data_IF_705138617029
#
_entry.id   IF_705138617029
#
_cell.length_a   1.000
_cell.length_b   1.000
_cell.length_c   1.000
_cell.angle_alpha   90.00
_cell.angle_beta   90.00
_cell.angle_gamma   90.00
#
_symmetry.space_group_name_H-M   'P 1'
#
loop_
_entity.id
_entity.type
_entity.pdbx_description
1 polymer ?
#
# COMPACT_ATOMS: atom_id res chain seq x y z
N UNK A 1 -5.22 -6.60 -29.74
CA UNK A 1 -5.09 -7.83 -28.30
C UNK A 1 -6.45 -8.04 -27.43
N UNK A 2 -6.29 -8.90 -26.91
CA UNK A 2 -7.01 -9.15 -26.04
C UNK A 2 -7.49 -8.48 -24.75
N UNK A 3 -8.54 -8.09 -23.76
CA UNK A 3 -8.37 -7.55 -22.98
C UNK A 3 -8.05 -8.24 -21.92
N UNK A 4 -7.56 -7.43 -20.47
CA UNK A 4 -7.47 -8.44 -19.58
C UNK A 4 -7.99 -9.36 -18.95
N UNK A 5 -9.39 -9.35 -19.11
CA UNK A 5 -10.57 -9.88 -18.97
C UNK A 5 -10.43 -11.43 -19.78
N UNK A 6 -10.72 -10.80 -20.58
CA UNK A 6 -10.94 -11.93 -21.96
C UNK A 6 -9.99 -12.99 -21.80
N UNK A 7 -8.57 -12.61 -21.72
CA UNK A 7 -7.26 -13.43 -21.26
C UNK A 7 -7.71 -14.11 -20.50
N UNK A 8 -7.77 -13.87 -18.97
CA UNK A 8 -8.31 -14.57 -17.77
C UNK A 8 -9.32 -15.66 -18.00
N UNK A 9 -10.51 -14.96 -18.60
CA UNK A 9 -11.44 -16.05 -19.13
C UNK A 9 -10.99 -17.33 -20.26
N UNK A 10 -10.22 -17.07 -20.39
CA UNK A 10 -9.59 -17.92 -21.81
C UNK A 10 -8.12 -19.10 -21.19
N UNK A 11 -8.00 -18.73 -20.25
CA UNK A 11 -6.94 -19.09 -19.27
C UNK A 11 -7.11 -19.97 -18.09
N UNK A 12 -7.56 -18.93 -17.05
CA UNK A 12 -8.27 -19.54 -16.01
C UNK A 12 -8.97 -21.01 -16.37
N UNK A 13 -8.58 -22.61 -15.50
CA UNK A 13 -8.91 -23.33 -15.84
C UNK A 13 -10.42 -23.40 -15.37
N UNK A 14 -11.59 -24.21 -15.72
CA UNK A 14 -12.94 -23.82 -15.16
C UNK A 14 -12.98 -23.88 -13.72
N UNK A 15 -13.58 -23.08 -13.06
CA UNK A 15 -13.81 -22.71 -12.07
C UNK A 15 -14.85 -23.79 -11.85
N UNK A 16 -14.77 -24.53 -10.01
CA UNK A 16 -15.88 -25.69 -9.85
C UNK A 16 -17.16 -24.43 -9.36
N UNK A 17 -17.94 -25.12 -10.19
CA UNK A 17 -19.46 -24.20 -9.49
C UNK A 17 -19.62 -25.05 -8.49
N UNK A 18 -18.99 -25.49 -7.64
CA UNK A 18 -19.05 -25.65 -5.80
C UNK A 18 -17.62 -26.59 -5.82
N UNK A 19 -18.00 -26.58 -4.42
CA UNK A 19 -16.76 -27.13 -3.71
C UNK A 19 -15.84 -26.25 -2.21
N UNK A 20 -14.90 -27.04 -1.97
CA UNK A 20 -14.03 -26.55 -1.04
C UNK A 20 -13.34 -25.60 -1.32
N UNK A 21 -12.77 -24.25 -1.39
CA UNK A 21 -12.04 -23.21 -1.35
C UNK A 21 -10.85 -23.82 -2.00
N UNK A 22 -10.15 -24.64 -1.30
CA UNK A 22 -8.97 -25.24 -1.82
C UNK A 22 -9.01 -25.12 -3.38
N UNK A 23 -10.14 -26.37 -3.71
CA UNK A 23 -9.91 -26.75 -5.55
C UNK A 23 -9.33 -25.17 -5.91
N UNK A 24 -10.77 -23.88 -5.83
CA UNK A 24 -10.47 -22.89 -6.58
C UNK A 24 -9.33 -22.42 -6.49
N UNK A 25 -8.65 -22.33 -5.09
CA UNK A 25 -6.90 -22.04 -4.99
C UNK A 25 -5.77 -22.52 -6.15
N UNK A 26 -6.20 -23.90 -6.18
CA UNK A 26 -5.48 -24.65 -7.67
C UNK A 26 -5.64 -24.44 -8.70
N UNK A 27 -7.13 -24.41 -8.96
CA UNK A 27 -7.31 -23.17 -10.16
C UNK A 27 -6.66 -22.25 -10.53
N UNK A 28 -6.68 -21.27 -9.35
CA UNK A 28 -5.61 -20.18 -9.48
C UNK A 28 -4.28 -20.53 -9.39
N UNK A 29 -3.33 -21.53 -8.80
CA UNK A 29 -2.22 -21.68 -9.49
C UNK A 29 -2.47 -22.34 -10.85
N UNK A 30 -2.75 -23.14 -11.14
CA UNK A 30 -2.82 -23.22 -13.04
C UNK A 30 -2.91 -22.15 -13.45
N UNK A 31 -3.85 -21.38 -13.51
CA UNK A 31 -3.93 -20.28 -14.06
C UNK A 31 -2.86 -19.38 -14.13
N UNK A 32 -2.43 -18.88 -12.81
CA UNK A 32 -1.03 -18.36 -12.76
C UNK A 32 0.09 -18.95 -13.73
N UNK A 33 0.47 -20.32 -13.42
CA UNK A 33 1.43 -21.03 -14.01
C UNK A 33 1.46 -21.18 -15.57
N UNK A 34 0.39 -20.86 -16.15
CA UNK A 34 -0.02 -20.82 -17.39
C UNK A 34 -0.15 -19.16 -18.26
N UNK A 35 -0.02 -18.02 -17.25
CA UNK A 35 -0.27 -17.13 -17.51
C UNK A 35 1.23 -16.25 -17.38
N UNK A 36 2.10 -16.91 -16.67
CA UNK A 36 3.07 -16.22 -15.94
C UNK A 36 4.34 -16.67 -17.52
N UNK A 37 5.74 -15.47 -17.23
CA UNK A 37 6.66 -15.80 -17.71
C UNK A 37 7.94 -15.45 -17.59
N UNK A 38 8.91 -15.53 -17.99
CA UNK A 38 10.08 -15.80 -17.29
C UNK A 38 11.04 -14.45 -17.51
N UNK A 39 10.26 -13.57 -18.45
CA UNK A 39 10.97 -12.08 -18.19
C UNK A 39 10.59 -11.48 -17.20
N UNK A 40 9.10 -11.34 -17.05
CA UNK A 40 8.16 -10.75 -16.06
C UNK A 40 8.81 -11.36 -14.55
N UNK A 41 9.21 -12.44 -14.60
CA UNK A 41 9.69 -13.15 -13.27
C UNK A 41 10.90 -13.15 -12.50
N UNK A 42 11.79 -13.00 -13.43
CA UNK A 42 13.18 -12.04 -13.45
C UNK A 42 13.56 -11.10 -13.00
N UNK A 43 12.35 -10.21 -13.79
CA UNK A 43 11.87 -8.61 -13.35
C UNK A 43 11.73 -8.53 -11.97
N UNK A 44 10.33 -9.13 -11.55
CA UNK A 44 9.77 -9.31 -10.56
C UNK A 44 11.01 -9.33 -8.93
N UNK A 45 12.25 -10.65 -9.17
CA UNK A 45 12.90 -11.22 -8.52
C UNK A 45 14.23 -9.91 -8.70
N UNK A 46 14.40 -9.34 -9.53
CA UNK A 46 15.44 -8.17 -9.20
C UNK A 46 14.76 -6.64 -8.20
N UNK A 47 13.44 -6.49 -8.48
CA UNK A 47 13.06 -5.14 -8.28
C UNK A 47 12.40 -5.89 -6.56
N UNK A 48 12.11 -6.62 -6.30
CA UNK A 48 11.99 -7.31 -4.97
C UNK A 48 12.82 -8.45 -4.04
N UNK A 49 13.58 -8.35 -3.71
CA UNK A 49 14.93 -9.31 -3.56
C UNK A 49 14.49 -9.83 -2.09
N UNK A 50 13.43 -9.18 -1.94
CA UNK A 50 12.78 -10.26 -0.49
C UNK A 50 11.64 -11.74 -0.54
N UNK A 51 11.55 -11.73 -1.82
CA UNK A 51 10.37 -12.93 -2.34
C UNK A 51 10.98 -14.43 -3.21
N UNK A 52 10.48 -15.22 -2.49
CA UNK A 52 10.94 -16.44 -2.56
C UNK A 52 10.72 -16.79 -4.11
N UNK A 53 9.15 -17.05 -4.60
CA UNK A 53 8.79 -17.30 -5.49
C UNK A 53 7.65 -16.43 -6.04
N UNK A 54 8.05 -16.08 -7.56
CA UNK A 54 6.80 -15.75 -8.53
C UNK A 54 6.54 -16.40 -9.37
N UNK A 55 5.65 -15.96 -10.22
CA UNK A 55 5.01 -16.55 -11.56
C UNK A 55 5.60 -15.97 -12.77
N UNK A 56 5.48 -14.50 -12.75
CA UNK A 56 5.89 -13.50 -13.70
C UNK A 56 4.68 -13.11 -14.17
N UNK A 57 3.12 -13.03 -13.29
CA UNK A 57 2.20 -12.50 -14.22
C UNK A 57 1.84 -11.17 -13.29
N UNK A 58 1.24 -10.17 -14.63
CA UNK A 58 1.22 -9.07 -14.52
C UNK A 58 0.51 -8.36 -13.80
N UNK A 59 0.27 -7.32 -13.23
CA UNK A 59 -0.55 -6.79 -12.01
C UNK A 59 -2.16 -6.69 -12.69
N UNK A 60 -2.29 -6.07 -14.43
CA UNK A 60 -3.46 -5.92 -14.69
C UNK A 60 -4.17 -7.41 -15.19
N UNK A 61 -3.49 -8.58 -15.24
CA UNK A 61 -4.26 -9.76 -15.02
C UNK A 61 -4.43 -10.47 -13.62
N UNK A 62 -3.84 -9.86 -12.67
CA UNK A 62 -3.89 -10.59 -10.99
C UNK A 62 -5.06 -9.76 -11.00
N UNK A 63 -5.69 -8.31 -10.94
CA UNK A 63 -6.54 -7.77 -11.01
C UNK A 63 -7.84 -8.49 -11.64
N UNK A 64 -7.86 -9.03 -12.81
CA UNK A 64 -8.85 -9.00 -13.48
C UNK A 64 -8.84 -10.71 -13.11
N UNK A 65 -7.85 -11.28 -12.58
CA UNK A 65 -8.71 -13.31 -12.09
C UNK A 65 -9.13 -12.38 -10.61
N UNK A 66 -8.67 -12.07 -10.01
CA UNK A 66 -9.50 -11.21 -8.76
C UNK A 66 -10.83 -10.45 -8.92
N UNK A 67 -11.13 -10.42 -10.05
CA UNK A 67 -13.01 -10.10 -9.91
C UNK A 67 -13.25 -10.61 -11.18
N UNK A 68 -13.05 -11.90 -11.73
CA UNK A 68 -13.37 -12.84 -11.98
C UNK A 68 -14.07 -13.67 -10.79
N UNK A 69 -13.13 -13.88 -10.04
CA UNK A 69 -13.37 -15.13 -8.88
C UNK A 69 -14.36 -14.26 -8.20
N UNK A 70 -14.81 -12.63 -7.97
CA UNK A 70 -16.09 -12.64 -6.75
C UNK A 70 -16.90 -12.15 -8.49
N UNK A 71 -17.31 -11.84 -9.16
CA UNK A 71 -17.95 -12.36 -10.14
C UNK A 71 -18.52 -13.38 -10.25
N UNK A 72 -17.58 -14.76 -10.41
CA UNK A 72 -18.27 -16.13 -10.44
C UNK A 72 -18.87 -15.96 -9.25
N UNK A 73 -18.26 -15.87 -7.90
CA UNK A 73 -19.02 -16.51 -6.28
C UNK A 73 -20.22 -15.58 -5.75
N UNK A 74 -20.46 -14.47 -6.32
CA UNK A 74 -20.94 -13.28 -6.24
C UNK A 74 -22.01 -13.65 -5.41
N UNK A 75 -22.57 -14.59 -5.22
CA UNK A 75 -24.04 -15.28 -4.67
C UNK A 75 -23.12 -15.67 -3.42
N UNK A 76 -22.17 -15.94 -2.81
CA UNK A 76 -21.26 -16.38 -1.79
C UNK A 76 -20.45 -15.81 -0.96
N UNK A 77 -20.56 -14.15 -0.41
CA UNK A 77 -19.15 -13.54 -0.53
C UNK A 77 -18.32 -14.19 0.93
N UNK A 78 -18.75 -15.47 1.52
CA UNK A 78 -18.03 -16.28 2.34
C UNK A 78 -16.90 -17.30 1.74
N UNK A 79 -18.01 -17.90 0.84
CA UNK A 79 -16.41 -18.54 -0.41
C UNK A 79 -15.83 -17.67 -0.88
N UNK A 80 -16.00 -16.42 -0.97
CA UNK A 80 -14.86 -15.30 -2.14
C UNK A 80 -13.86 -15.18 -1.11
N UNK A 81 -14.30 -14.59 0.04
CA UNK A 81 -13.51 -14.25 0.96
C UNK A 81 -12.80 -15.45 1.96
N UNK A 82 -13.38 -16.79 1.51
CA UNK A 82 -12.34 -18.04 2.17
C UNK A 82 -11.34 -18.16 1.06
N UNK A 83 -11.94 -18.28 -0.28
CA UNK A 83 -11.00 -18.07 -1.81
C UNK A 83 -9.70 -17.45 -1.35
N UNK A 84 -9.91 -16.13 -0.89
CA UNK A 84 -8.36 -15.27 -0.85
C UNK A 84 -7.65 -15.34 0.64
N UNK A 85 -8.28 -15.76 1.45
CA UNK A 85 -7.56 -16.24 2.93
C UNK A 85 -6.93 -17.76 2.22
N UNK A 86 -7.34 -18.73 1.51
CA UNK A 86 -6.60 -19.86 1.04
C UNK A 86 -6.07 -19.52 0.24
N UNK A 87 -5.54 -18.24 -0.71
CA UNK A 87 -4.79 -18.05 -1.83
C UNK A 87 -3.66 -17.32 -1.22
N UNK A 88 -3.53 -16.53 -0.21
CA UNK A 88 -2.51 -16.10 0.77
C UNK A 88 -1.82 -16.65 1.27
N UNK A 89 -1.73 -17.82 1.83
CA UNK A 89 -0.85 -18.58 2.55
C UNK A 89 0.25 -19.50 1.45
N UNK A 90 -0.14 -19.43 0.16
CA UNK A 90 0.65 -20.00 -1.06
C UNK A 90 1.86 -19.29 -1.05
N UNK A 91 1.86 -17.87 -0.79
CA UNK A 91 3.59 -17.44 -0.57
C UNK A 91 3.80 -16.99 -1.79
N UNK A 92 3.35 -16.92 -3.19
CA UNK A 92 4.20 -16.27 -3.97
C UNK A 92 3.68 -14.89 -4.36
N UNK A 93 4.05 -13.52 -4.97
CA UNK A 93 3.49 -12.58 -4.92
C UNK A 93 2.19 -12.39 -5.75
N UNK A 94 1.92 -13.48 -6.66
CA UNK A 94 0.42 -13.60 -7.60
C UNK A 94 -0.43 -13.70 -6.62
N UNK A 95 -0.06 -14.88 -5.50
CA UNK A 95 -1.59 -15.47 -4.51
C UNK A 95 -1.49 -14.39 -4.33
N UNK A 96 -0.63 -13.72 -3.10
CA UNK A 96 -1.19 -12.55 -2.00
C UNK A 96 -2.17 -10.90 -3.22
N UNK A 97 -1.49 -11.10 -4.41
CA UNK A 97 -2.26 -10.18 -5.53
C UNK A 97 -3.48 -10.33 -5.48
N UNK A 98 -3.88 -11.53 -5.83
CA UNK A 98 -5.16 -12.31 -6.06
C UNK A 98 -6.11 -12.27 -5.14
N UNK A 99 -5.43 -12.46 -3.79
CA UNK A 99 -6.05 -12.66 -2.95
C UNK A 99 -6.39 -11.53 -2.29
N UNK A 100 -5.97 -10.29 -2.34
CA UNK A 100 -6.18 -8.72 -2.14
C UNK A 100 -7.27 -8.31 -3.31
N UNK A 101 -6.68 -8.51 -4.30
CA UNK A 101 -8.18 -8.00 -5.43
C UNK A 101 -9.06 -9.08 -5.39
N UNK A 102 -9.23 -9.84 -4.89
CA UNK A 102 -9.91 -10.82 -4.53
C UNK A 102 -11.11 -9.88 -3.66
N UNK A 103 -10.64 -9.64 -2.39
CA UNK A 103 -10.96 -9.01 -1.15
C UNK A 103 -11.70 -7.84 -1.38
N UNK A 104 -10.56 -7.17 -2.45
CA UNK A 104 -11.21 -5.63 -2.78
C UNK A 104 -12.70 -5.57 -3.64
N UNK A 105 -12.99 -6.53 -3.98
CA UNK A 105 -14.11 -6.45 -4.55
C UNK A 105 -15.36 -6.71 -3.90
N UNK A 106 -15.09 -7.30 -2.34
CA UNK A 106 -16.36 -7.89 -1.02
C UNK A 106 -17.13 -6.47 -0.19
N UNK A 107 -15.90 -5.45 -0.41
CA UNK A 107 -16.47 -3.84 0.25
C UNK A 107 -16.57 -4.12 1.65
N UNK A 108 -15.82 -5.24 2.12
CA UNK A 108 -15.41 -5.23 3.64
C UNK A 108 -16.43 -4.14 4.18
N UNK A 109 -16.56 -4.40 5.84
CA UNK A 109 -16.76 -3.49 6.75
C UNK A 109 -15.52 -3.32 7.15
N UNK A 110 -15.72 -2.37 7.56
CA UNK A 110 -13.70 -1.43 8.53
C UNK A 110 -13.55 -2.40 9.44
N UNK A 111 -13.68 -3.48 9.96
CA UNK A 111 -13.31 -4.32 11.29
C UNK A 111 -12.79 -5.63 10.70
N UNK A 112 -14.03 -6.05 9.38
CA UNK A 112 -13.52 -7.08 8.91
C UNK A 112 -12.18 -7.05 7.90
N UNK A 113 -12.30 -6.10 7.15
CA UNK A 113 -10.55 -5.12 6.67
C UNK A 113 -9.80 -4.87 7.49
N UNK A 114 -9.32 -4.40 8.91
CA UNK A 114 -8.67 -4.45 9.20
C UNK A 114 -8.09 -5.77 9.79
N UNK A 115 -8.84 -6.63 10.42
CA UNK A 115 -8.79 -7.97 11.05
C UNK A 115 -7.60 -8.89 10.14
N UNK A 116 -8.07 -8.70 8.55
CA UNK A 116 -7.68 -9.77 7.63
C UNK A 116 -6.06 -8.77 7.07
N UNK A 117 -6.05 -7.94 7.34
CA UNK A 117 -5.32 -7.11 7.03
C UNK A 117 -4.05 -7.35 8.45
N UNK A 118 -4.65 -7.45 9.35
CA UNK A 118 -3.49 -7.82 10.48
C UNK A 118 -3.18 -8.90 10.73
N UNK A 119 -4.04 -10.13 9.95
CA UNK A 119 -3.23 -11.36 9.36
C UNK A 119 -2.58 -11.03 8.40
N UNK A 120 -2.49 -10.98 7.16
CA UNK A 120 -1.32 -10.96 6.33
C UNK A 120 -0.53 -10.11 6.57
N UNK A 121 -0.43 -8.84 7.63
CA UNK A 121 0.47 -8.19 7.79
C UNK A 121 1.85 -9.36 8.19
N UNK A 122 2.00 -10.27 8.70
CA UNK A 122 2.98 -10.84 9.28
C UNK A 122 3.63 -11.42 7.96
N UNK A 123 3.16 -11.46 7.41
CA UNK A 123 3.41 -12.12 5.78
C UNK A 123 4.29 -11.21 4.77
N UNK A 124 3.95 -9.89 5.10
CA UNK A 124 4.94 -8.96 4.30
C UNK A 124 6.29 -8.91 4.05
N UNK A 125 6.69 -8.90 2.90
CA UNK A 125 8.16 -9.06 2.75
C UNK A 125 8.92 -8.02 1.51
N UNK A 126 7.82 -7.60 0.80
CA UNK A 126 7.91 -6.99 -0.33
C UNK A 126 6.60 -5.69 0.27
N UNK A 127 7.63 -4.19 -0.75
CA UNK A 127 6.88 -3.24 -1.02
C UNK A 127 5.49 -3.15 -1.70
N UNK A 128 5.46 -4.03 -2.83
CA UNK A 128 4.49 -4.23 -3.48
C UNK A 128 3.33 -4.85 -2.67
N UNK A 129 3.48 -5.53 -1.82
CA UNK A 129 2.51 -6.58 -0.80
C UNK A 129 1.85 -5.99 0.43
N UNK A 130 3.07 -4.86 0.99
CA UNK A 130 2.80 -3.73 2.01
C UNK A 130 1.78 -2.67 1.01
N UNK A 131 2.11 -2.26 0.13
CA UNK A 131 1.27 -0.92 -0.42
C UNK A 131 0.18 -1.92 -1.00
N UNK A 132 -0.27 -2.74 -1.58
CA UNK A 132 -1.67 -3.34 -2.38
C UNK A 132 -2.22 -4.30 -0.79
N UNK A 133 -1.61 -4.58 0.04
CA UNK A 133 -2.27 -4.86 1.60
C UNK A 133 -3.14 -3.26 2.15
N UNK A 134 -2.56 -2.23 2.04
CA UNK A 134 -2.98 -1.16 3.13
C UNK A 134 -3.39 -0.88 1.93
N UNK A 135 -3.50 -0.61 0.75
CA UNK A 135 -4.68 0.38 -0.03
C UNK A 135 -5.99 -0.46 -0.16
N UNK A 136 -5.95 -2.05 -0.35
CA UNK A 136 -7.16 -3.06 -0.07
C UNK A 136 -7.87 -3.12 1.08
N UNK A 137 -7.10 -3.17 2.25
CA UNK A 137 -7.75 -3.43 3.85
C UNK A 137 -7.37 -2.67 4.69
N UNK A 138 -5.48 -2.32 5.39
CA UNK A 138 -5.62 -1.47 6.62
C UNK A 138 -5.88 -0.05 5.98
N UNK A 139 -5.43 0.80 5.39
CA UNK A 139 -5.60 2.35 4.59
C UNK A 139 -7.07 2.09 4.18
N UNK A 140 -7.84 1.45 3.97
CA UNK A 140 -9.48 1.14 3.26
C UNK A 140 -10.02 1.05 4.52
N UNK A 141 -9.79 0.62 5.61
CA UNK A 141 -10.34 0.53 7.08
C UNK A 141 -10.44 1.91 7.86
N UNK A 142 -9.24 2.56 7.40
CA UNK A 142 -8.52 3.72 7.73
C UNK A 142 -9.64 5.09 7.68
N UNK A 143 -10.10 4.73 6.18
CA UNK A 143 -10.76 5.22 5.53
C UNK A 143 -12.24 5.57 5.64
N UNK A 144 -12.87 4.22 6.28
CA UNK A 144 -13.77 3.88 6.69
C UNK A 144 -14.28 4.10 8.28
N UNK A 145 -13.07 4.12 8.96
CA UNK A 145 -13.11 4.78 10.68
C UNK A 145 -11.67 5.10 10.84
N UNK A 146 -11.56 6.54 11.29
CA UNK A 146 -10.56 7.00 11.98
C UNK A 146 -10.28 6.66 12.80
N UNK A 147 -10.77 5.90 13.62
CA UNK A 147 -9.76 5.22 15.29
C UNK A 147 -8.63 4.76 14.93
N UNK A 148 -8.73 3.85 13.68
CA UNK A 148 -7.57 2.65 13.19
C UNK A 148 -6.26 4.06 13.58
N UNK A 149 -6.42 5.09 13.56
CA UNK A 149 -5.21 5.79 13.39
C UNK A 149 -4.36 5.84 14.64
N UNK A 150 -4.91 5.32 15.81
CA UNK A 150 -4.27 5.06 16.96
C UNK A 150 -3.24 3.98 16.74
N UNK A 151 -3.76 2.92 15.89
CA UNK A 151 -3.03 1.37 16.15
C UNK A 151 -2.16 1.77 15.22
N UNK A 152 -2.16 2.62 13.97
CA UNK A 152 -0.79 2.45 13.13
C UNK A 152 -0.22 3.97 13.92
N UNK A 153 -0.53 4.46 14.69
CA UNK A 153 0.48 5.27 15.67
C UNK A 153 1.14 4.95 16.51
N UNK A 154 1.47 3.38 17.23
CA UNK A 154 1.90 2.45 17.90
C UNK A 154 3.01 1.63 17.27
N UNK A 155 2.52 1.43 15.45
CA UNK A 155 3.09 0.58 14.63
C UNK A 155 4.65 1.28 14.25
N UNK A 156 4.64 2.75 14.65
CA UNK A 156 5.87 3.45 14.07
C UNK A 156 7.33 2.89 14.92
N UNK A 157 6.91 2.06 15.91
CA UNK A 157 8.14 1.70 17.11
C UNK A 157 8.06 0.15 16.90
N UNK A 158 7.45 -0.55 15.80
CA UNK A 158 7.94 -2.00 15.54
C UNK A 158 9.25 -2.07 14.86
N UNK A 159 9.64 -3.24 15.38
CA UNK A 159 11.25 -3.88 14.81
C UNK A 159 11.17 -3.84 13.61
N UNK A 160 9.81 -4.54 12.88
CA UNK A 160 9.78 -5.04 11.93
C UNK A 160 9.43 -3.85 10.51
N UNK A 161 10.07 -3.50 10.00
CA UNK A 161 10.32 -2.35 8.99
C UNK A 161 8.92 -2.17 7.56
N UNK A 162 8.21 -3.37 7.93
CA UNK A 162 6.99 -3.82 7.03
C UNK A 162 5.38 -3.09 7.31
N UNK A 163 5.49 -3.06 9.08
CA UNK A 163 4.66 -2.95 9.84
C UNK A 163 4.58 -1.17 10.04
N UNK A 164 5.94 -0.57 10.07
CA UNK A 164 6.39 0.64 10.31
C UNK A 164 5.99 1.26 8.73
N UNK A 165 6.01 0.38 7.50
CA UNK A 165 5.59 1.05 6.72
C UNK A 165 4.05 1.15 6.16
N UNK A 166 3.22 0.19 6.75
CA UNK A 166 2.16 0.14 6.66
C UNK A 166 1.46 0.86 7.52
N UNK A 167 1.88 1.35 8.39
CA UNK A 167 1.88 2.53 9.16
C UNK A 167 1.63 3.85 8.37
N UNK A 168 2.53 4.25 7.53
CA UNK A 168 2.68 5.11 7.04
C UNK A 168 1.62 5.51 5.41
N UNK A 169 1.71 4.09 5.00
CA UNK A 169 1.39 3.96 3.80
C UNK A 169 -0.37 3.95 3.27
N UNK A 170 -0.68 2.98 4.98
CA UNK A 170 -2.11 3.39 5.08
C UNK A 170 -2.84 5.02 5.08
N UNK A 171 -2.46 5.84 5.43
CA UNK A 171 -2.49 7.20 5.42
C UNK A 171 -2.70 7.85 4.45
N UNK A 172 -1.53 6.98 3.28
CA UNK A 172 -1.75 7.68 2.24
C UNK A 172 -3.41 7.60 1.37
N UNK A 173 -4.17 6.24 2.03
CA UNK A 173 -5.71 6.76 1.36
C UNK A 173 -6.74 7.07 2.21
N UNK A 174 -6.24 7.84 2.81
CA UNK A 174 -6.91 8.93 3.36
C UNK A 174 -7.72 9.86 2.12
N UNK A 175 -6.84 9.95 1.13
CA UNK A 175 -7.76 10.65 0.30
C UNK A 175 -9.08 10.16 -0.64
N UNK A 176 -9.06 9.16 -0.09
CA UNK A 176 -10.54 8.28 -0.42
C UNK A 176 -11.53 8.57 0.80
N UNK A 177 -11.08 8.69 1.82
CA UNK A 177 -12.00 8.89 2.80
C UNK A 177 -13.22 10.14 2.38
N UNK A 178 -14.33 9.92 2.85
CA UNK A 178 -15.73 10.81 3.11
C UNK A 178 -16.14 11.94 4.60
N UNK A 179 -14.41 11.92 5.28
CA UNK A 179 -14.55 12.41 6.47
C UNK A 179 -15.13 14.10 6.59
N UNK A 180 -15.58 14.65 7.81
CA UNK A 180 -15.85 16.14 7.85
C UNK A 180 -14.41 16.25 7.73
N UNK A 181 -14.12 18.13 7.27
CA UNK A 181 -12.95 18.60 7.28
C UNK A 181 -11.90 18.90 8.29
N UNK A 182 -12.99 18.84 9.30
CA UNK A 182 -11.86 18.81 10.91
C UNK A 182 -11.48 17.60 11.17
N UNK A 183 -11.76 16.52 10.94
CA UNK A 183 -11.31 15.32 10.77
C UNK A 183 -10.27 14.73 9.79
N UNK A 184 -10.51 15.07 8.72
CA UNK A 184 -9.78 14.97 7.79
C UNK A 184 -8.39 15.83 8.07
N UNK A 185 -8.27 17.01 8.43
CA UNK A 185 -7.17 18.21 8.90
C UNK A 185 -6.61 17.43 10.02
N UNK A 186 -7.17 16.92 11.30
CA UNK A 186 -6.40 16.18 12.50
C UNK A 186 -5.96 15.02 11.89
N UNK A 187 -6.48 14.25 11.19
CA UNK A 187 -5.50 13.38 10.67
C UNK A 187 -4.79 13.37 9.94
N UNK A 188 -4.64 14.44 8.75
CA UNK A 188 -3.41 14.64 8.45
C UNK A 188 -2.22 15.17 8.84
N UNK A 189 -2.31 16.18 9.96
CA UNK A 189 -1.79 16.61 11.22
C UNK A 189 -0.94 15.09 12.03
N UNK A 190 -2.04 14.27 11.74
CA UNK A 190 -1.44 13.28 12.90
C UNK A 190 -0.21 12.43 12.03
N UNK A 191 -0.49 12.23 10.40
CA UNK A 191 0.22 11.82 9.51
C UNK A 191 1.51 12.68 9.23
N UNK A 192 1.58 13.46 9.70
CA UNK A 192 2.50 14.05 9.38
C UNK A 192 3.46 14.36 10.55
N UNK A 193 2.95 13.91 11.71
CA UNK A 193 4.03 13.76 13.16
C UNK A 193 4.17 12.15 12.68
N UNK A 194 3.57 11.11 12.18
CA UNK A 194 4.30 9.50 11.99
C UNK A 194 5.46 10.33 11.17
N UNK A 195 4.98 11.03 10.05
CA UNK A 195 6.17 11.32 9.29
C UNK A 195 7.61 11.53 9.86
N UNK A 196 7.05 12.53 10.94
CA UNK A 196 8.64 13.40 11.45
C UNK A 196 9.14 12.12 12.06
N UNK A 197 8.43 11.44 13.07
CA UNK A 197 8.89 10.16 13.61
C UNK A 197 9.97 9.49 12.91
N UNK A 198 9.36 9.08 11.32
CA UNK A 198 10.33 8.11 10.53
C UNK A 198 10.99 8.65 9.04
N UNK A 199 11.11 10.05 9.86
CA UNK A 199 12.06 10.50 8.70
C UNK A 199 13.71 10.56 8.62
N UNK A 200 13.74 9.63 10.18
CA UNK A 200 15.23 9.47 10.18
C UNK A 200 15.09 7.24 10.01
N UNK A 201 14.19 6.62 10.00
CA UNK A 201 14.28 5.29 9.70
C UNK A 201 15.06 4.87 8.86
N UNK A 202 16.14 3.59 9.61
CA UNK A 202 17.07 3.27 8.91
C UNK A 202 16.85 2.35 7.84
N UNK A 203 15.79 2.20 7.87
CA UNK A 203 14.68 1.14 6.18
C UNK A 203 14.59 2.43 5.05
N UNK A 204 14.97 1.93 4.19
CA UNK A 204 15.16 2.65 2.62
C UNK A 204 13.19 2.85 2.37
N UNK A 205 12.93 1.74 2.53
CA UNK A 205 11.14 1.20 2.05
C UNK A 205 10.60 2.37 3.06
N UNK A 206 11.08 2.25 4.47
CA UNK A 206 10.00 2.97 5.59
C UNK A 206 10.38 4.70 5.03
N UNK A 207 11.38 5.54 4.44
CA UNK A 207 11.57 6.30 4.29
C UNK A 207 10.92 6.88 2.86
N UNK A 208 10.97 5.86 1.70
CA UNK A 208 10.30 6.40 0.59
C UNK A 208 8.74 6.61 0.95
N UNK A 209 7.76 5.90 1.77
CA UNK A 209 6.45 6.02 2.67
C UNK A 209 6.59 7.69 3.62
N UNK A 210 7.74 7.69 3.81
CA UNK A 210 7.11 9.50 4.32
C UNK A 210 7.50 10.41 3.49
N UNK A 211 7.75 10.33 2.17
CA UNK A 211 8.19 11.14 1.13
C UNK A 211 6.32 11.44 0.33
N UNK A 212 5.82 9.38 0.61
CA UNK A 212 4.64 9.58 -0.16
C UNK A 212 3.25 10.15 0.40
N UNK A 213 3.95 10.08 2.36
CA UNK A 213 2.57 9.98 3.15
C UNK A 213 2.92 11.66 2.95
N UNK A 214 3.48 12.54 2.78
CA UNK A 214 3.83 14.25 2.71
C UNK A 214 3.07 14.70 1.71
N UNK A 215 3.11 13.95 0.27
CA UNK A 215 2.47 14.30 -0.83
C UNK A 215 1.36 14.07 -0.97
N UNK A 216 0.46 13.28 -0.13
CA UNK A 216 -0.83 13.06 -0.24
C UNK A 216 -1.33 14.23 0.67
N UNK A 217 -0.63 14.38 2.00
CA UNK A 217 -1.00 15.15 3.33
C UNK A 217 -1.05 16.49 1.99
N UNK A 218 -0.12 17.07 1.33
CA UNK A 218 -0.49 18.14 0.91
C UNK A 218 -1.47 18.37 -0.59
N UNK A 219 -1.57 17.07 -0.87
CA UNK A 219 -3.11 17.15 -1.75
C UNK A 219 -4.57 17.29 -1.31
N UNK A 220 -4.12 17.25 0.02
CA UNK A 220 -5.61 17.27 0.49
C UNK A 220 -5.80 18.49 0.92
N UNK A 221 -4.48 18.89 2.20
CA UNK A 221 -4.22 20.09 3.20
C UNK A 221 -2.71 20.77 2.35
N UNK A 222 -3.18 21.50 1.65
CA UNK A 222 -1.59 22.23 1.37
C UNK A 222 -1.11 23.03 1.57
N UNK A 223 -1.86 23.46 2.07
CA UNK A 223 -0.85 24.51 2.91
C UNK A 223 -0.63 23.97 4.52
N UNK A 224 -1.07 23.20 4.85
CA UNK A 224 -0.51 22.27 6.18
C UNK A 224 0.85 21.58 5.42
N UNK A 225 0.88 20.98 4.44
CA UNK A 225 2.25 19.98 4.50
C UNK A 225 3.01 21.14 4.02
N UNK A 226 2.62 22.79 3.11
CA UNK A 226 3.65 23.40 2.91
C UNK A 226 4.50 23.90 4.64
N UNK A 227 3.74 24.15 5.11
CA UNK A 227 4.10 25.09 6.07
C UNK A 227 4.94 23.70 7.33
N UNK A 228 4.65 22.50 7.28
CA UNK A 228 5.38 21.94 8.06
C UNK A 228 6.64 21.66 7.27
N UNK A 229 6.57 21.20 5.66
CA UNK A 229 7.98 21.46 4.95
C UNK A 229 9.05 22.48 5.28
N UNK A 230 8.46 23.20 5.69
CA UNK A 230 9.49 24.46 5.38
C UNK A 230 9.83 25.14 6.83
N UNK A 231 8.66 24.80 8.25
CA UNK A 231 9.38 23.92 9.44
C UNK A 231 10.43 23.42 9.74
N UNK A 232 10.32 21.89 9.24
CA UNK A 232 11.61 21.29 9.27
C UNK A 232 12.41 21.59 8.23
N UNK A 233 12.16 22.33 7.31
CA UNK A 233 13.28 22.90 6.68
C UNK A 233 14.20 24.18 7.66
N UNK A 234 13.71 24.57 8.24
CA UNK A 234 14.46 25.56 9.44
C UNK A 234 15.10 24.55 10.35
N UNK A 235 14.75 23.58 10.52
CA UNK A 235 15.34 22.86 11.83
C UNK A 235 16.68 22.42 11.55
N UNK A 236 17.22 22.88 9.81
CA UNK A 236 18.44 22.15 9.46
C UNK A 236 18.94 20.51 9.63
N UNK A 237 17.67 19.51 9.19
CA UNK A 237 17.60 18.13 9.61
C UNK A 237 18.73 17.47 8.90
N UNK A 238 19.49 16.48 9.30
CA UNK A 238 20.86 15.53 8.60
C UNK A 238 20.32 15.35 7.03
N UNK A 239 21.34 15.58 6.18
CA UNK A 239 21.63 15.25 4.75
C UNK A 239 20.53 14.27 4.90
N UNK A 240 20.46 12.59 5.20
CA UNK A 240 19.39 11.71 4.77
C UNK A 240 18.14 11.94 5.11
N UNK A 241 17.52 13.03 6.10
CA UNK A 241 16.41 13.56 6.32
C UNK A 241 16.10 14.65 4.54
N UNK A 242 17.18 15.34 4.83
CA UNK A 242 16.89 15.96 3.33
C UNK A 242 16.91 15.80 2.25
N UNK A 243 17.25 14.96 2.11
CA UNK A 243 16.88 13.83 0.44
C UNK A 243 15.55 13.82 0.87
N UNK A 244 14.74 13.05 1.43
CA UNK A 244 13.26 13.01 1.55
C UNK A 244 12.10 14.11 1.63
N UNK A 245 12.85 14.86 2.29
CA UNK A 245 12.31 16.80 2.24
C UNK A 245 12.26 17.02 0.87
N UNK A 246 13.45 17.15 0.17
CA UNK A 246 13.72 17.81 -1.17
C UNK A 246 12.71 16.92 -2.23
N UNK A 247 12.39 15.72 -1.90
CA UNK A 247 11.88 15.01 -2.89
C UNK A 247 10.01 15.35 -2.64
N UNK A 248 10.18 15.31 -1.31
CA UNK A 248 8.06 15.89 -1.47
C UNK A 248 8.26 17.14 -1.66
N UNK A 249 9.03 18.05 -1.38
CA UNK A 249 9.09 19.84 -1.73
C UNK A 249 8.97 19.39 -3.53
N UNK A 250 8.88 18.67 -4.15
CA UNK A 250 8.91 18.51 -5.59
C UNK A 250 7.04 18.90 -5.77
N UNK A 251 6.26 18.58 -4.91
CA UNK A 251 4.78 18.94 -4.88
C UNK A 251 4.76 20.14 -4.43
N UNK A 252 5.72 21.39 -3.63
CA UNK A 252 5.25 22.63 -3.65
C UNK A 252 4.50 23.63 -4.80
N UNK A 253 4.49 24.59 -4.76
CA UNK A 253 4.07 25.67 -5.82
C UNK A 253 5.91 25.91 -5.92
N UNK A 254 6.24 26.63 -7.25
CA UNK A 254 7.11 27.06 -7.66
C UNK A 254 8.20 28.04 -6.13
N UNK A 255 7.02 28.80 -6.04
CA UNK A 255 7.63 29.44 -5.02
C UNK A 255 7.80 29.18 -3.68
N UNK A 256 6.97 28.35 -3.21
CA UNK A 256 7.13 27.33 -1.70
C UNK A 256 8.58 26.31 -1.72
N UNK A 257 8.49 26.14 -2.85
CA UNK A 257 9.70 24.90 -3.13
C UNK A 257 11.23 26.40 -3.17
N UNK A 258 11.47 27.26 -3.53
CA UNK A 258 12.35 27.97 -3.55
C UNK A 258 12.47 28.00 -2.47
N UNK A 259 11.60 29.22 -1.85
CA UNK A 259 11.57 29.71 0.17
C UNK A 259 12.14 28.40 0.57
N UNK A 260 11.27 26.62 0.40
CA UNK A 260 11.62 25.61 1.45
C UNK A 260 13.43 25.43 0.87
N UNK A 261 14.05 25.47 -0.38
CA UNK A 261 15.46 25.28 -0.63
C UNK A 261 15.94 26.27 -0.25
N UNK A 262 15.94 27.76 -0.39
CA UNK A 262 16.65 28.88 0.45
C UNK A 262 17.02 28.73 2.29
N UNK A 263 15.93 28.31 2.59
CA UNK A 263 15.81 28.00 4.07
C UNK A 263 16.52 26.61 4.34
N UNK A 264 16.49 25.75 3.44
CA UNK A 264 17.46 24.30 4.11
C UNK A 264 18.64 24.74 3.82
N UNK A 265 19.02 25.49 2.82
CA UNK A 265 20.61 26.04 2.03
C UNK A 265 21.19 27.12 3.40
N UNK A 266 20.57 27.58 4.63
CA UNK A 266 20.33 28.54 4.97
C UNK A 266 21.91 28.55 6.30
N UNK A 267 22.74 27.46 6.12
CA UNK A 267 23.91 27.31 6.83
C UNK A 267 24.97 27.74 6.66
N UNK A 268 25.64 28.63 7.31
CA UNK A 268 27.22 29.28 7.00
C UNK A 268 27.16 30.82 7.43
N UNK A 269 26.92 30.95 8.70
CA UNK A 269 28.01 32.46 9.65
C UNK A 269 27.56 31.65 10.74
N UNK A 270 28.89 31.34 11.50
CA UNK A 270 29.28 31.04 12.53
C UNK A 270 29.17 32.83 13.14
N UNK A 271 28.41 32.51 14.35
CA UNK A 271 28.86 33.44 14.75
C UNK A 271 30.14 33.08 15.99
#
# INVERSE_FOLDING_TARGET
MASPKQTVLDTLPDLPEGGPPALVVEAITRGLIALGNQEDEQGVKQFMPGLDRAYGVRVPLLRAIGKVIAETYKEDPHLVRSIALGSWPRGTREHRLVALFTLEALKLNAADAWEIGLQFLHDVVTWDHCDQLCSTLLGYALALDPNYMDQLEAWLYDDNQWVRRAALVSTTYLRRASFANEVALSLDRRALAMCYTLLMDEADYVRKAVDWAIREVMRRHYDLGRDWLLERAGEQPPRRSQTILKLSAKKLSKPDREQFLTILSSEGTPS
#
